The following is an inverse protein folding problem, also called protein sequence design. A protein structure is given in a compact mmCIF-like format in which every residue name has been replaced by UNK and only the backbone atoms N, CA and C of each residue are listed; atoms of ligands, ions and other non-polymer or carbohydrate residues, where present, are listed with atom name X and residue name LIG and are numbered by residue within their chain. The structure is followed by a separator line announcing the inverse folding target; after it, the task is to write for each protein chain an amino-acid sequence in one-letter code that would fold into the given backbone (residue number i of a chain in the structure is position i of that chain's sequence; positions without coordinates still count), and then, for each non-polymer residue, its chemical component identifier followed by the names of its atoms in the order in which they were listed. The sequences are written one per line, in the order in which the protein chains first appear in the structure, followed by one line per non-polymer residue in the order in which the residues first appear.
data_IF_606580036268
#
_entry.id   IF_606580036268
#
_cell.length_a   1.000
_cell.length_b   1.000
_cell.length_c   1.000
_cell.angle_alpha   90.00
_cell.angle_beta   90.00
_cell.angle_gamma   90.00
#
_symmetry.space_group_name_H-M   'P 1'
#
loop_
_entity.id
_entity.type
_entity.pdbx_description
1 polymer ?
#
# COMPACT_ATOMS: atom_id res chain seq x y z
N UNK A 1 -2.29 18.52 -6.29
CA UNK A 1 -1.89 18.72 -4.53
C UNK A 1 -1.57 17.08 -4.61
N UNK A 2 -0.16 16.59 -4.78
CA UNK A 2 -0.42 15.13 -4.12
C UNK A 2 -0.09 15.41 -2.45
N UNK A 3 -1.29 14.48 -2.05
CA UNK A 3 -1.53 14.77 -0.06
C UNK A 3 0.14 13.93 0.25
N UNK A 4 0.86 14.25 1.53
CA UNK A 4 1.66 13.74 1.74
C UNK A 4 0.91 13.23 2.83
N UNK A 5 1.57 11.94 3.31
CA UNK A 5 1.41 10.85 4.31
C UNK A 5 1.53 11.90 5.99
N UNK A 6 0.58 11.27 7.10
CA UNK A 6 0.89 11.46 7.90
C UNK A 6 1.94 11.08 8.52
N UNK A 7 2.68 11.74 8.99
CA UNK A 7 4.09 11.04 9.88
C UNK A 7 5.21 10.48 8.57
N UNK A 8 5.26 11.74 7.80
CA UNK A 8 5.96 10.66 6.14
C UNK A 8 7.76 10.77 6.37
N UNK A 9 8.01 12.25 7.01
CA UNK A 9 9.61 12.16 7.40
C UNK A 9 9.70 11.38 7.96
N UNK A 10 9.20 10.83 9.08
CA UNK A 10 9.29 9.77 10.52
C UNK A 10 9.43 8.40 9.57
N UNK A 11 8.39 8.40 8.89
CA UNK A 11 8.07 6.80 8.13
C UNK A 11 9.32 6.92 7.42
N UNK A 12 10.05 8.00 6.74
CA UNK A 12 11.08 7.77 5.37
C UNK A 12 12.17 7.39 6.34
N UNK A 13 12.14 7.65 7.58
CA UNK A 13 13.87 7.37 8.24
C UNK A 13 13.62 6.44 8.74
N UNK A 14 12.34 5.44 9.19
CA UNK A 14 12.05 4.13 9.45
C UNK A 14 12.37 3.39 7.85
N UNK A 15 11.56 3.80 6.67
CA UNK A 15 12.17 2.75 5.61
C UNK A 15 13.79 3.18 5.28
N UNK A 16 14.26 3.73 5.30
CA UNK A 16 15.86 4.01 5.59
C UNK A 16 16.29 3.17 6.24
N UNK A 17 16.09 1.86 7.30
CA UNK A 17 16.42 0.85 8.14
C UNK A 17 15.71 -0.36 8.09
N UNK A 18 14.83 -0.38 6.99
CA UNK A 18 14.62 -1.54 6.34
C UNK A 18 14.42 -1.90 5.11
N UNK A 19 14.70 -1.01 4.01
CA UNK A 19 14.64 -1.19 2.90
C UNK A 19 16.09 -1.10 1.69
N UNK A 20 16.55 -1.51 1.63
CA UNK A 20 18.33 -1.50 1.21
C UNK A 20 18.37 -0.17 0.03
N UNK A 21 17.61 0.65 -0.58
CA UNK A 21 17.86 1.35 -1.25
C UNK A 21 16.51 2.28 -1.43
N UNK A 22 17.19 3.72 -1.90
CA UNK A 22 16.47 5.01 -2.18
C UNK A 22 15.35 4.89 -3.07
N UNK A 23 15.38 4.25 -3.96
CA UNK A 23 14.56 4.09 -5.06
C UNK A 23 13.46 3.06 -4.45
N UNK A 24 13.68 1.96 -3.44
CA UNK A 24 12.26 1.05 -2.96
C UNK A 24 11.73 2.45 -1.84
N UNK A 25 12.60 3.18 -0.87
CA UNK A 25 12.07 4.16 -0.15
C UNK A 25 10.97 5.12 -1.08
N UNK A 26 11.34 6.07 -1.78
CA UNK A 26 10.20 6.64 -2.86
C UNK A 26 9.43 5.72 -3.18
N UNK A 27 9.35 4.58 -3.76
CA UNK A 27 8.54 3.98 -4.47
C UNK A 27 7.46 3.73 -3.00
N UNK A 28 7.54 2.72 -2.38
CA UNK A 28 6.99 2.72 -1.06
C UNK A 28 6.28 3.34 -0.73
N UNK A 29 6.53 5.25 -0.14
CA UNK A 29 5.88 6.52 -0.10
C UNK A 29 5.11 6.43 -1.00
N UNK A 30 5.76 6.41 -2.40
CA UNK A 30 4.31 6.66 -3.32
C UNK A 30 2.93 5.87 -3.76
N UNK A 31 3.61 4.69 -3.21
CA UNK A 31 2.48 3.84 -3.07
C UNK A 31 1.49 3.63 -1.75
N UNK A 32 2.46 3.65 -0.77
CA UNK A 32 1.39 4.46 0.30
C UNK A 32 0.71 5.65 -0.20
N UNK A 33 0.78 6.74 -0.45
CA UNK A 33 0.23 7.70 -0.96
C UNK A 33 -1.35 7.70 -2.06
N UNK A 34 -0.80 6.80 -2.69
CA UNK A 34 -2.33 6.25 -3.84
C UNK A 34 -2.73 5.63 -2.95
N UNK A 35 -2.43 4.98 -1.74
CA UNK A 35 -3.73 4.31 -1.53
C UNK A 35 -4.25 4.72 -0.78
N UNK A 36 -3.42 5.98 0.07
CA UNK A 36 -4.46 7.22 0.42
C UNK A 36 -5.18 8.01 0.30
N UNK A 37 -5.04 7.86 -1.34
CA UNK A 37 -5.67 8.69 -2.29
C UNK A 37 -7.09 7.93 -2.81
N UNK A 38 -7.00 6.78 -2.83
CA UNK A 38 -8.51 6.05 -3.26
C UNK A 38 -8.92 5.39 -2.09
N UNK A 39 -8.45 5.09 -0.77
CA UNK A 39 -9.03 4.07 -0.19
C UNK A 39 -8.94 4.84 1.34
N UNK A 40 -8.23 6.41 1.69
CA UNK A 40 -8.66 7.28 2.45
C UNK A 40 -6.97 6.93 3.74
N UNK A 41 -7.44 7.74 4.29
CA UNK A 41 -6.04 8.17 5.18
C UNK A 41 -5.60 6.75 6.06
N UNK A 42 -4.72 6.11 5.72
CA UNK A 42 -3.87 5.26 6.31
C UNK A 42 -4.11 5.21 8.31
N UNK A 43 -3.23 6.38 8.76
CA UNK A 43 -3.69 6.31 10.23
C UNK A 43 -4.51 5.91 10.36
N UNK A 44 -6.14 6.94 10.02
CA UNK A 44 -7.18 6.60 10.21
C UNK A 44 -7.48 5.00 10.07
N UNK A 45 -7.49 4.38 9.42
CA UNK A 45 -7.46 2.76 8.93
C UNK A 45 -6.92 2.11 10.01
N UNK A 46 -5.46 2.29 9.94
CA UNK A 46 -4.68 1.89 11.29
C UNK A 46 -5.31 1.99 12.75
N UNK A 47 -5.62 3.21 13.13
CA UNK A 47 -6.61 3.50 14.57
C UNK A 47 -7.68 2.62 14.75
N UNK A 48 -8.84 2.11 13.47
CA UNK A 48 -9.85 1.67 13.66
C UNK A 48 -9.70 0.25 13.90
N UNK A 49 -8.30 -0.41 13.06
CA UNK A 49 -8.65 -2.33 13.59
C UNK A 49 -6.94 -2.52 13.14
N UNK A 50 -6.30 -2.14 13.56
CA UNK A 50 -4.48 -2.07 13.20
C UNK A 50 -4.42 -2.16 11.49
N UNK A 51 -5.43 -1.75 10.38
CA UNK A 51 -5.49 -1.33 8.97
C UNK A 51 -5.68 -3.04 8.55
N UNK A 52 -6.56 -4.05 9.57
CA UNK A 52 -6.49 -5.27 9.03
C UNK A 52 -7.94 -5.23 7.54
N UNK A 53 -9.04 -4.49 7.74
CA UNK A 53 -10.15 -3.99 6.50
C UNK A 53 -9.20 -3.70 5.65
N UNK A 54 -8.51 -2.82 5.44
CA UNK A 54 -7.74 -2.33 4.80
C UNK A 54 -6.98 -3.32 3.46
N UNK A 55 -5.87 -4.33 4.67
CA UNK A 55 -5.10 -5.13 4.01
C UNK A 55 -5.77 -6.12 3.17
N UNK A 56 -7.31 -6.35 3.99
CA UNK A 56 -8.16 -7.58 3.14
C UNK A 56 -8.76 -6.86 1.87
N UNK A 57 -8.86 -5.83 1.94
CA UNK A 57 -9.04 -4.55 0.40
C UNK A 57 -8.22 -5.35 -0.49
N UNK A 58 -6.82 -4.91 0.15
CA UNK A 58 -5.87 -5.03 -1.00
C UNK A 58 -5.37 -6.28 -1.01
N UNK A 59 -5.55 -7.28 -0.48
CA UNK A 59 -5.63 -8.96 -0.48
C UNK A 59 -6.25 -9.75 -2.21
N UNK A 60 -5.13 -9.53 -2.95
CA UNK A 60 -5.82 -10.28 -4.60
C UNK A 60 -4.47 -11.29 -4.79
N UNK A 61 -5.17 -12.25 -5.20
CA UNK A 61 -4.35 -13.25 -5.17
C UNK A 61 -3.91 -14.07 -6.89
N UNK A 62 -2.63 -14.64 -7.17
CA UNK A 62 -2.81 -14.87 -8.50
C UNK A 62 -4.08 -15.67 -9.00
N UNK A 63 -4.22 -16.19 -8.22
CA UNK A 63 -5.57 -17.54 -8.53
C UNK A 63 -6.97 -16.34 -9.09
N UNK A 64 -7.43 -15.34 -8.23
CA UNK A 64 -8.03 -14.03 -8.50
C UNK A 64 -7.89 -13.59 -10.23
N UNK A 65 -6.57 -13.13 -10.17
CA UNK A 65 -6.17 -12.73 -11.59
C UNK A 65 -6.40 -13.83 -12.89
N UNK A 66 -5.77 -15.43 -12.42
CA UNK A 66 -6.29 -16.04 -13.26
C UNK A 66 -8.05 -16.20 -13.30
N UNK A 67 -8.74 -16.26 -12.56
CA UNK A 67 -10.31 -16.61 -12.66
C UNK A 67 -10.91 -14.86 -13.27
N UNK A 68 -9.98 -14.15 -13.21
CA UNK A 68 -10.87 -12.53 -14.29
C UNK A 68 -11.43 -11.99 -12.57
N UNK A 69 -11.43 -12.53 -11.56
CA UNK A 69 -12.11 -11.80 -10.59
C UNK A 69 -11.34 -10.16 -10.47
N UNK A 70 -12.65 -9.25 -10.04
CA UNK A 70 -12.27 -7.57 -9.73
C UNK A 70 -11.41 -7.81 -8.33
N UNK A 71 -10.60 -7.05 -8.16
CA UNK A 71 -10.21 -6.48 -7.02
C UNK A 71 -11.09 -5.74 -6.24
N UNK A 72 -11.07 -6.16 -4.85
CA UNK A 72 -11.70 -5.48 -3.52
C UNK A 72 -11.55 -4.12 -3.29
N UNK A 73 -10.86 -3.10 -4.36
CA UNK A 73 -10.40 -2.01 -3.72
C UNK A 73 -10.38 -0.52 -4.96
N UNK A 74 -10.52 0.10 -5.27
CA UNK A 74 -10.91 1.03 -5.88
C UNK A 74 -9.74 1.65 -6.91
N UNK A 75 -8.45 0.94 -7.29
CA UNK A 75 -7.47 1.58 -7.30
C UNK A 75 -6.90 0.94 -8.28
N UNK A 76 -7.33 1.69 -9.51
CA UNK A 76 -6.79 1.67 -11.12
C UNK A 76 -5.51 1.32 -11.40
N UNK A 77 -5.03 0.08 -11.90
CA UNK A 77 -3.94 -0.36 -12.62
C UNK A 77 -3.56 -0.18 -14.19
N UNK A 78 -2.38 0.93 -14.91
CA UNK A 78 -2.48 0.56 -16.03
C UNK A 78 -1.19 -0.63 -16.20
N UNK A 79 -1.65 -1.13 -16.95
CA UNK A 79 -0.68 -2.55 -17.69
C UNK A 79 -1.33 -3.31 -18.62
N UNK A 80 -0.64 -4.17 -19.54
CA UNK A 80 -0.95 -4.80 -20.93
C UNK A 80 -1.33 -6.26 -20.39
N UNK A 81 -0.78 -6.43 -18.87
CA UNK A 81 -1.36 -7.85 -18.84
C UNK A 81 -2.79 -8.22 -18.20
N UNK A 82 -3.46 -7.47 -18.04
CA UNK A 82 -4.89 -7.23 -17.79
C UNK A 82 -4.89 -7.78 -16.31
N UNK A 83 -5.54 -8.65 -15.74
CA UNK A 83 -5.89 -8.45 -14.36
C UNK A 83 -4.12 -9.52 -13.39
N UNK A 84 -3.39 -10.11 -14.33
CA UNK A 84 -2.19 -10.06 -13.98
C UNK A 84 -1.48 -8.57 -13.62
N UNK A 85 -1.47 -7.45 -14.14
CA UNK A 85 -0.87 -5.97 -13.96
C UNK A 85 -1.68 -5.58 -12.72
N UNK A 86 -3.05 -5.97 -12.78
CA UNK A 86 -3.81 -5.89 -11.20
C UNK A 86 -3.01 -6.11 -9.78
N UNK A 87 -3.04 -8.02 -9.77
CA UNK A 87 -2.52 -8.64 -9.01
C UNK A 87 -0.45 -8.36 -8.67
N UNK A 88 -0.14 -7.96 -9.14
CA UNK A 88 1.50 -7.29 -8.92
C UNK A 88 1.30 -6.21 -8.08
N UNK A 89 0.77 -4.92 -9.32
CA UNK A 89 0.01 -4.11 -8.34
C UNK A 89 -0.65 -4.04 -7.10
N UNK A 90 -1.42 -4.62 -6.39
CA UNK A 90 -2.07 -4.67 -5.80
C UNK A 90 -0.95 -5.26 -4.51
N UNK A 91 -0.33 -6.58 -4.77
CA UNK A 91 0.51 -6.79 -3.94
C UNK A 91 1.32 -5.64 -3.61
N UNK A 92 1.87 -5.23 -4.49
CA UNK A 92 2.99 -3.94 -3.87
C UNK A 92 2.53 -2.86 -3.68
N UNK A 93 1.40 -2.60 -3.64
CA UNK A 93 0.97 -1.78 -2.89
C UNK A 93 0.24 -1.87 -1.18
N UNK A 94 -0.31 -3.70 -0.79
CA UNK A 94 -0.52 -4.15 0.33
C UNK A 94 1.01 -3.87 0.88
N UNK A 95 2.21 -4.03 0.04
CA UNK A 95 3.39 -4.34 0.72
C UNK A 95 3.85 -2.67 1.46
N UNK A 96 3.14 -1.83 0.94
CA UNK A 96 3.91 -0.35 1.16
C UNK A 96 2.89 0.05 2.49
N UNK A 97 1.99 -0.62 2.35
CA UNK A 97 0.82 -0.44 3.68
C UNK A 97 1.04 -1.28 4.86
N UNK A 98 1.64 -2.03 4.93
CA UNK A 98 2.74 -3.07 5.40
C UNK A 98 3.45 -2.21 6.42
N UNK A 99 4.42 -1.57 5.04
CA UNK A 99 5.51 -1.20 6.20
C UNK A 99 4.80 -0.15 6.38
N UNK A 100 4.01 0.86 6.36
CA UNK A 100 3.54 1.96 6.84
C UNK A 100 2.73 1.83 8.45
N UNK A 101 2.24 0.80 8.26
CA UNK A 101 1.62 0.26 9.89
C UNK A 101 2.80 -0.43 10.54
N UNK A 102 3.65 -1.33 10.20
CA UNK A 102 4.78 -2.04 10.86
C UNK A 102 5.74 -0.42 11.63
N UNK A 103 5.81 0.35 10.85
CA UNK A 103 6.17 2.18 11.60
C UNK A 103 5.14 2.20 12.65
N UNK A 104 3.73 2.01 12.39
CA UNK A 104 2.87 3.18 13.20
C UNK A 104 3.39 2.46 14.62
N UNK A 105 3.43 0.92 14.55
CA UNK A 105 3.23 -0.03 15.58
C UNK A 105 4.41 0.36 16.21
N UNK A 106 5.93 0.50 15.87
CA UNK A 106 6.47 1.08 16.60
C UNK A 106 6.68 2.53 17.00
N UNK A 107 5.80 3.22 16.68
CA UNK A 107 6.16 4.51 17.49
C UNK A 107 5.08 4.63 18.98
N UNK A 108 4.02 3.30 19.14
CA UNK A 108 3.38 3.39 20.11
C UNK A 108 4.23 2.29 20.72
#
# INVERSE_FOLDING_TARGET
MIKELVHEDAFRKYLGKVLSSERLIRDCISRSRRVELHEGNLLKHYNVDCGSSLLDRLSYSKDDANRGIEPAHGISFKGSKGYISIYEGTVSLKQAVVHYFDFLKQQG
#
